data_IF_742160863035
#
_entry.id   IF_742160863035
#
_cell.length_a   1.000
_cell.length_b   1.000
_cell.length_c   1.000
_cell.angle_alpha   90.00
_cell.angle_beta   90.00
_cell.angle_gamma   90.00
#
_symmetry.space_group_name_H-M   'P 1'
#
loop_
_entity.id
_entity.type
_entity.pdbx_description
1 polymer ?
#
# COMPACT_ATOMS: atom_id res chain seq x y z
N UNK A 1 11.16 -25.75 17.68
CA UNK A 1 9.65 -26.14 17.35
C UNK A 1 9.34 -24.85 17.67
N UNK A 2 8.97 -24.43 16.18
CA UNK A 2 7.96 -22.90 16.11
C UNK A 2 6.66 -23.04 16.69
N UNK A 3 6.32 -22.45 17.33
CA UNK A 3 4.32 -22.51 17.80
C UNK A 3 3.66 -22.00 17.09
N UNK A 4 2.88 -22.56 15.89
CA UNK A 4 2.15 -21.47 15.08
C UNK A 4 1.23 -21.12 15.42
N UNK A 5 0.59 -21.27 16.96
CA UNK A 5 -0.68 -21.04 17.58
C UNK A 5 -0.43 -19.49 17.84
N UNK A 6 0.92 -19.46 18.79
CA UNK A 6 1.27 -18.20 19.28
C UNK A 6 1.81 -17.28 18.24
N UNK A 7 2.75 -17.40 16.87
CA UNK A 7 2.44 -16.70 15.67
C UNK A 7 1.29 -15.84 15.43
N UNK A 8 0.20 -17.03 14.98
CA UNK A 8 -1.02 -16.57 14.77
C UNK A 8 -1.95 -15.59 15.95
N UNK A 9 -1.51 -15.47 17.30
CA UNK A 9 -2.00 -14.69 18.36
C UNK A 9 -1.41 -13.08 18.07
N UNK A 10 -0.05 -13.34 18.16
CA UNK A 10 0.90 -12.16 18.07
C UNK A 10 0.18 -11.29 16.24
N UNK A 11 0.44 -12.08 15.31
CA UNK A 11 0.04 -11.11 13.79
C UNK A 11 -1.73 -10.69 14.56
N UNK A 12 -2.78 -11.68 14.89
CA UNK A 12 -3.87 -11.04 15.57
C UNK A 12 -3.83 -9.87 15.85
N UNK A 13 -3.08 -9.58 17.25
CA UNK A 13 -3.06 -8.52 18.34
C UNK A 13 -2.24 -7.67 17.55
N UNK A 14 -0.85 -7.61 16.66
CA UNK A 14 -0.35 -6.80 15.80
C UNK A 14 -1.90 -6.03 14.78
N UNK A 15 -2.27 -6.75 14.15
CA UNK A 15 -3.90 -6.36 13.36
C UNK A 15 -4.76 -5.61 13.88
N UNK A 16 -4.60 -5.90 15.36
CA UNK A 16 -6.06 -5.37 16.49
C UNK A 16 -5.39 -3.77 16.78
N UNK A 17 -3.94 -3.59 16.85
CA UNK A 17 -3.10 -2.45 16.69
C UNK A 17 -2.64 -1.35 15.82
N UNK A 18 -3.12 -2.03 14.45
CA UNK A 18 -3.25 -1.81 13.61
C UNK A 18 -2.19 -1.74 12.25
N UNK A 19 -0.97 -2.68 12.41
CA UNK A 19 -0.22 -3.20 11.58
C UNK A 19 -0.51 -3.59 10.72
N UNK A 20 -0.34 -2.70 9.42
CA UNK A 20 -0.77 -2.88 8.01
C UNK A 20 -0.17 -4.30 7.57
N UNK A 21 0.74 -4.40 7.92
CA UNK A 21 1.65 -5.94 7.63
C UNK A 21 0.74 -7.22 8.37
N UNK A 22 0.52 -7.11 9.22
CA UNK A 22 -0.13 -7.58 10.13
C UNK A 22 -2.33 -7.72 9.74
N UNK A 23 -2.44 -6.86 9.44
CA UNK A 23 -3.72 -6.71 8.81
C UNK A 23 -3.95 -7.50 7.34
N UNK A 24 -3.03 -7.34 6.45
CA UNK A 24 -2.72 -7.80 5.19
C UNK A 24 -2.93 -9.26 5.47
N UNK A 25 -1.83 -9.43 6.41
CA UNK A 25 -1.61 -11.30 6.62
C UNK A 25 -2.91 -11.83 7.03
N UNK A 26 -3.77 -11.17 8.13
CA UNK A 26 -4.91 -11.58 9.08
C UNK A 26 -5.84 -11.72 7.37
N UNK A 27 -6.12 -10.80 6.75
CA UNK A 27 -7.04 -10.86 6.00
C UNK A 27 -6.75 -11.74 4.93
N UNK A 28 -5.80 -12.28 4.17
CA UNK A 28 -5.00 -13.55 3.47
C UNK A 28 -5.51 -14.69 4.18
N UNK A 29 -5.68 -14.97 5.68
CA UNK A 29 -6.23 -15.99 6.27
C UNK A 29 -7.60 -16.01 6.20
N UNK A 30 -8.24 -14.92 6.75
CA UNK A 30 -9.63 -15.18 5.65
C UNK A 30 -10.31 -14.78 5.02
N UNK A 31 -9.63 -14.21 4.07
CA UNK A 31 -10.24 -14.46 2.26
C UNK A 31 -10.46 -15.64 1.73
N UNK A 32 -9.86 -16.82 1.85
CA UNK A 32 -9.88 -18.39 1.22
C UNK A 32 -11.04 -18.92 1.77
N UNK A 33 -11.80 -18.66 2.90
CA UNK A 33 -12.33 -19.45 3.28
C UNK A 33 -14.03 -18.77 3.77
N UNK A 34 -14.31 -18.03 3.14
CA UNK A 34 -15.38 -17.13 2.86
C UNK A 34 -16.16 -16.94 4.77
N UNK A 35 -14.96 -17.01 5.62
CA UNK A 35 -15.58 -16.90 6.98
C UNK A 35 -15.65 -15.57 7.33
N UNK A 36 -15.03 -14.30 7.15
CA UNK A 36 -15.53 -13.61 7.40
C UNK A 36 -14.94 -12.24 6.15
N UNK A 37 -15.76 -12.32 5.02
CA UNK A 37 -15.42 -11.77 3.92
C UNK A 37 -15.26 -9.97 3.99
N UNK A 38 -16.28 -9.83 4.98
CA UNK A 38 -16.73 -7.92 5.15
C UNK A 38 -15.08 -7.90 5.70
N UNK A 39 -14.85 -8.62 7.07
CA UNK A 39 -13.52 -8.10 7.90
C UNK A 39 -12.43 -8.32 7.03
N UNK A 40 -11.98 -9.68 6.25
CA UNK A 40 -10.99 -9.37 5.20
C UNK A 40 -11.08 -8.40 4.28
N UNK A 41 -12.13 -7.81 3.51
CA UNK A 41 -12.18 -6.51 2.88
C UNK A 41 -11.90 -5.03 3.85
N UNK A 42 -12.33 -5.26 4.77
CA UNK A 42 -11.89 -3.83 6.10
C UNK A 42 -10.31 -4.05 6.84
N UNK A 43 -10.02 -5.28 7.07
CA UNK A 43 -8.56 -5.19 7.01
C UNK A 43 -7.39 -4.90 5.63
N UNK A 44 -7.85 -5.13 4.53
CA UNK A 44 -7.40 -5.39 3.03
C UNK A 44 -7.35 -3.37 3.23
N UNK A 45 -8.37 -3.05 3.67
CA UNK A 45 -8.76 -1.25 2.86
C UNK A 45 -7.57 -0.88 3.91
N UNK A 46 -7.66 -1.10 5.14
CA UNK A 46 -6.87 -0.10 6.27
C UNK A 46 -5.52 -0.71 6.01
N UNK A 47 -4.83 -1.82 5.21
CA UNK A 47 -3.70 -1.73 5.35
C UNK A 47 -3.52 -1.18 3.86
N UNK A 48 -4.16 -0.97 2.91
CA UNK A 48 -4.31 -0.23 1.26
C UNK A 48 -3.97 1.05 1.46
N UNK A 49 -4.80 2.05 2.77
CA UNK A 49 -4.66 3.05 2.96
C UNK A 49 -3.42 3.48 3.85
N UNK A 50 -2.24 2.55 4.71
CA UNK A 50 -1.22 2.58 5.16
C UNK A 50 0.04 2.30 4.23
N UNK A 51 -0.90 2.11 2.94
CA UNK A 51 0.33 1.86 1.81
C UNK A 51 0.62 0.48 1.72
N UNK A 52 0.12 -0.33 1.83
CA UNK A 52 0.31 -1.70 1.55
C UNK A 52 -0.37 -2.39 0.52
N UNK A 53 0.39 -2.31 -1.01
CA UNK A 53 0.37 -2.39 -1.85
C UNK A 53 -0.10 -3.96 -2.14
N UNK A 54 0.46 -4.84 -1.83
CA UNK A 54 -0.20 -6.27 -1.78
C UNK A 54 -1.55 -6.48 -1.70
N UNK A 55 -1.86 -5.97 -0.24
CA UNK A 55 -3.45 -5.41 0.48
C UNK A 55 -4.26 -5.07 -0.53
N UNK A 56 -4.03 -3.65 -1.41
CA UNK A 56 -4.56 -2.86 -2.24
C UNK A 56 -4.71 -3.64 -2.96
N UNK A 57 -4.25 -4.54 -4.29
CA UNK A 57 -4.58 -4.96 -5.16
C UNK A 57 -4.81 -6.27 -5.03
N UNK A 58 -5.00 -7.08 -3.81
CA UNK A 58 -5.43 -7.73 -3.19
C UNK A 58 -7.22 -7.82 -2.72
N UNK A 59 -7.49 -6.40 -2.18
CA UNK A 59 -8.91 -5.61 -2.25
C UNK A 59 -9.33 -5.81 -3.67
N UNK A 60 -8.82 -4.83 -5.06
CA UNK A 60 -9.31 -4.71 -5.82
C UNK A 60 -9.64 -5.61 -6.54
N UNK A 61 -9.08 -7.01 -6.40
CA UNK A 61 -9.33 -8.26 -7.22
C UNK A 61 -10.47 -8.44 -6.47
N UNK A 62 -10.51 -8.87 -5.45
CA UNK A 62 -11.87 -9.10 -4.45
C UNK A 62 -13.38 -8.25 -4.78
N UNK A 63 -13.35 -6.86 -5.14
CA UNK A 63 -13.85 -5.98 -4.94
C UNK A 63 -14.69 -6.20 -6.75
N UNK A 64 -13.87 -5.91 -6.98
CA UNK A 64 -13.98 -6.60 -9.12
C UNK A 64 -15.10 -7.61 -9.57
N UNK A 65 -13.90 -8.83 -8.48
CA UNK A 65 -14.82 -9.79 -8.57
C UNK A 65 -16.35 -9.93 -7.89
N UNK A 66 -15.91 -9.25 -6.77
CA UNK A 66 -18.09 -8.91 -6.00
C UNK A 66 -18.68 -7.76 -7.32
N UNK A 67 -18.15 -7.66 -8.09
CA UNK A 67 -18.63 -6.05 -9.22
C UNK A 67 -18.84 -4.99 -8.44
N UNK A 68 -18.31 -4.99 -7.98
CA UNK A 68 -17.92 -3.11 -7.37
C UNK A 68 -16.85 -2.30 -7.60
N UNK A 69 -16.71 -1.86 -8.83
CA UNK A 69 -15.73 -1.90 -10.16
C UNK A 69 -15.16 -0.30 -9.66
N UNK A 70 -16.40 0.63 -9.21
CA UNK A 70 -15.71 1.73 -8.62
C UNK A 70 -14.62 1.37 -7.61
N UNK A 71 -15.04 0.69 -6.12
CA UNK A 71 -14.33 0.59 -5.56
C UNK A 71 -12.88 -0.32 -5.78
N UNK A 72 -13.07 -1.07 -6.73
CA UNK A 72 -11.92 -2.04 -7.25
C UNK A 72 -10.78 -1.37 -7.68
N UNK A 73 -11.62 0.08 -8.51
CA UNK A 73 -10.51 1.13 -8.94
C UNK A 73 -9.96 1.78 -7.69
N UNK A 74 -10.64 2.31 -6.82
CA UNK A 74 -9.70 2.91 -5.84
C UNK A 74 -8.57 2.18 -5.17
N UNK A 75 -8.90 0.66 -4.85
CA UNK A 75 -8.17 0.13 -4.21
C UNK A 75 -7.31 -0.19 -5.17
N UNK A 76 -7.14 -0.15 -6.47
CA UNK A 76 -6.03 -0.71 -7.41
C UNK A 76 -5.34 0.44 -7.31
N UNK A 77 -5.71 2.07 -7.48
CA UNK A 77 -5.25 3.38 -7.04
C UNK A 77 -4.35 3.52 -5.85
N UNK A 78 -4.72 3.05 -5.06
CA UNK A 78 -3.76 2.74 -3.60
C UNK A 78 -3.00 1.97 -3.76
N UNK A 79 -3.13 0.78 -4.56
CA UNK A 79 -1.85 -0.10 -4.87
C UNK A 79 -0.77 0.36 -5.67
N UNK A 80 -1.00 1.14 -6.66
CA UNK A 80 -0.07 1.95 -7.99
C UNK A 80 0.62 2.94 -7.01
N UNK A 81 0.02 3.50 -5.79
CA UNK A 81 0.41 4.88 -4.97
C UNK A 81 1.60 4.08 -3.99
N UNK A 82 1.29 2.69 -3.26
CA UNK A 82 2.09 1.71 -2.33
C UNK A 82 2.71 1.11 -3.47
N UNK A 83 3.31 1.44 -4.61
CA UNK A 83 4.09 1.22 -6.09
C UNK A 83 3.78 -0.77 -6.03
N UNK A 84 2.33 -0.93 -5.89
CA UNK A 84 2.05 -2.33 -6.56
C UNK A 84 2.35 -2.17 -8.08
N UNK A 85 3.00 -2.82 -8.86
CA UNK A 85 3.21 -3.20 -10.08
C UNK A 85 1.75 -3.99 -10.70
N UNK A 86 1.70 -4.80 -9.78
CA UNK A 86 0.54 -5.96 -10.19
C UNK A 86 -0.98 -4.85 -10.21
N UNK A 87 -1.27 -3.71 -9.42
CA UNK A 87 -2.52 -3.05 -9.85
C UNK A 87 -2.21 -1.97 -10.65
N UNK A 88 -0.77 -1.45 -10.82
CA UNK A 88 -1.15 -0.78 -12.43
C UNK A 88 -1.46 -1.39 -13.60
N UNK A 89 -0.73 -3.01 -13.40
CA UNK A 89 -1.13 -3.33 -14.99
C UNK A 89 -2.92 -3.79 -15.20
N UNK A 90 -3.72 -4.13 -13.75
CA UNK A 90 -4.86 -3.88 -13.37
C UNK A 90 -5.74 -2.96 -14.16
N UNK A 91 -4.90 -1.73 -13.86
CA UNK A 91 -5.51 -0.24 -14.07
C UNK A 91 -5.19 -0.01 -15.82
N UNK A 92 -4.04 -0.20 -15.79
CA UNK A 92 -3.60 -0.48 -17.47
C UNK A 92 -4.78 -1.34 -18.44
N UNK A 93 -5.23 -2.36 -18.06
CA UNK A 93 -5.88 -3.47 -19.05
C UNK A 93 -7.32 -3.29 -18.68
N UNK A 94 -7.50 -2.78 -17.33
CA UNK A 94 -8.97 -2.18 -17.25
C UNK A 94 -9.29 -0.86 -18.07
N UNK A 95 -8.57 0.15 -18.28
CA UNK A 95 -8.85 1.36 -19.08
C UNK A 95 -8.51 0.75 -20.33
N UNK A 96 -8.29 -0.26 -20.92
CA UNK A 96 -8.61 -0.64 -22.32
C UNK A 96 -9.90 -1.14 -23.03
N UNK A 97 -10.84 -1.23 -21.33
CA UNK A 97 -12.17 -1.49 -21.84
C UNK A 97 -12.74 -2.50 -22.48
N UNK A 98 -12.17 -3.93 -22.01
CA UNK A 98 -12.61 -4.84 -22.15
C UNK A 98 -14.15 -5.38 -22.32
N UNK A 99 -14.04 -6.37 -22.66
CA UNK A 99 -15.66 -6.70 -22.98
C UNK A 99 -15.87 -7.69 -21.66
N UNK A 100 -17.50 -7.73 -20.82
CA UNK A 100 -17.57 -8.51 -19.85
C UNK A 100 -17.01 -9.65 -19.79
N UNK A 101 -16.67 -10.45 -21.04
CA UNK A 101 -16.51 -11.51 -21.05
C UNK A 101 -15.14 -11.96 -20.60
N UNK A 102 -14.24 -10.93 -20.77
CA UNK A 102 -12.79 -10.56 -19.99
C UNK A 102 -12.92 -11.05 -18.75
N UNK A 103 -13.24 -11.74 -17.97
CA UNK A 103 -13.15 -11.78 -16.46
C UNK A 103 -12.20 -11.49 -15.88
N UNK A 104 -10.81 -11.35 -16.09
CA UNK A 104 -9.38 -10.92 -15.90
C UNK A 104 -9.29 -9.27 -15.62
N UNK A 105 -9.82 -8.49 -17.01
CA UNK A 105 -9.40 -7.11 -16.91
C UNK A 105 -10.79 -6.45 -16.62
N UNK A 106 -11.70 -7.00 -17.20
CA UNK A 106 -13.01 -6.55 -17.21
C UNK A 106 -13.28 -5.61 -15.83
N UNK A 107 -13.62 -4.31 -15.44
CA UNK A 107 -13.65 -3.72 -13.96
C UNK A 107 -14.70 -1.95 -14.62
N UNK A 108 -15.83 -2.35 -16.18
CA UNK A 108 -16.55 -1.27 -16.12
C UNK A 108 -15.96 -0.16 -16.37
N UNK A 109 -14.71 -0.19 -17.04
CA UNK A 109 -14.54 1.18 -17.78
C UNK A 109 -14.73 1.05 -18.63
N UNK A 110 -14.69 1.99 -19.78
CA UNK A 110 -14.49 2.90 -21.38
C UNK A 110 -13.53 2.46 -21.41
N UNK A 111 -12.72 2.65 -23.10
CA UNK A 111 -11.37 2.69 -23.44
C UNK A 111 -11.02 3.68 -23.22
N UNK A 112 -9.75 4.60 -22.66
CA UNK A 112 -8.88 5.07 -22.27
C UNK A 112 -7.10 4.72 -22.96
N UNK A 113 -6.81 5.69 -23.85
CA UNK A 113 -6.01 4.90 -24.41
C UNK A 113 -4.52 6.25 -23.96
N UNK A 114 -5.03 6.88 -23.17
CA UNK A 114 -4.40 7.84 -22.41
C UNK A 114 -3.72 7.52 -20.88
N UNK A 115 -5.02 7.18 -20.26
CA UNK A 115 -4.88 6.37 -18.62
C UNK A 115 -3.85 4.95 -19.20
N UNK A 116 -4.44 4.16 -20.08
CA UNK A 116 -3.59 3.02 -20.47
C UNK A 116 -2.13 3.08 -20.31
N UNK A 117 -1.52 4.08 -21.42
CA UNK A 117 -0.10 4.64 -21.55
C UNK A 117 0.23 5.53 -20.07
N UNK A 118 -0.08 5.89 -19.59
CA UNK A 118 0.41 6.38 -17.99
C UNK A 118 0.28 5.21 -17.07
N UNK A 119 -0.58 4.29 -16.99
CA UNK A 119 -0.69 3.21 -15.75
C UNK A 119 0.71 2.07 -16.90
N UNK A 120 0.98 1.99 -17.84
CA UNK A 120 2.16 1.43 -18.45
C UNK A 120 3.56 1.65 -18.54
N UNK A 121 3.38 3.32 -18.16
CA UNK A 121 5.22 3.98 -18.03
C UNK A 121 4.64 4.12 -16.31
N UNK A 122 4.13 3.90 -15.80
CA UNK A 122 4.66 3.80 -14.41
C UNK A 122 4.53 2.33 -13.58
N UNK A 123 4.12 1.33 -14.29
CA UNK A 123 3.72 -0.25 -13.78
C UNK A 123 5.16 -0.25 -14.39
N UNK A 124 5.83 -0.20 -15.12
CA UNK A 124 7.00 -0.63 -16.12
C UNK A 124 8.14 0.17 -14.77
N UNK A 125 8.16 1.32 -14.04
CA UNK A 125 9.06 1.71 -13.03
C UNK A 125 8.74 1.41 -12.35
N UNK A 126 7.89 0.57 -11.37
CA UNK A 126 7.37 0.14 -10.56
C UNK A 126 8.15 -1.62 -10.13
N UNK A 127 8.09 -2.09 -11.56
CA UNK A 127 8.53 -3.78 -11.84
C UNK A 127 10.18 -3.40 -12.09
N UNK A 128 11.03 -2.39 -12.79
CA UNK A 128 12.09 -2.57 -12.72
C UNK A 128 12.99 -1.86 -11.54
N UNK A 129 12.20 -1.04 -11.03
CA UNK A 129 12.90 -0.57 -9.60
C UNK A 129 11.93 -1.36 -8.40
N UNK A 130 11.64 -2.67 -8.47
CA UNK A 130 10.93 -3.18 -7.80
C UNK A 130 11.71 -3.23 -6.41
N UNK A 131 12.98 -3.92 -6.28
CA UNK A 131 14.22 -3.81 -5.59
C UNK A 131 14.54 -2.57 -4.18
N UNK A 132 13.91 -1.92 -5.57
CA UNK A 132 14.18 -0.24 -4.40
C UNK A 132 12.80 0.17 -3.28
N UNK A 133 11.43 -0.58 -4.00
CA UNK A 133 10.55 -0.24 -3.07
C UNK A 133 9.93 0.93 -3.45
N UNK A 134 9.87 1.60 -4.67
CA UNK A 134 9.07 2.70 -5.21
C UNK A 134 7.31 2.91 -4.87
N UNK A 135 6.90 3.74 -5.03
CA UNK A 135 6.02 4.59 -4.35
C UNK A 135 5.60 5.46 -5.40
N UNK A 136 4.30 5.96 -5.38
CA UNK A 136 3.76 6.98 -6.59
C UNK A 136 2.39 7.65 -5.44
N UNK A 137 2.91 8.22 -4.26
CA UNK A 137 2.05 9.14 -3.74
C UNK A 137 0.84 9.94 -4.64
N UNK A 138 1.66 10.94 -5.47
CA UNK A 138 1.34 11.49 -6.22
C UNK A 138 0.41 11.07 -7.29
N UNK A 139 -0.03 9.72 -6.97
CA UNK A 139 -0.98 9.09 -8.36
C UNK A 139 -1.93 9.88 -8.70
N UNK A 140 -2.49 10.34 -7.73
CA UNK A 140 -3.88 10.68 -7.85
C UNK A 140 -3.73 13.00 -8.76
N UNK A 141 -2.53 12.98 -8.84
CA UNK A 141 -2.10 14.31 -9.21
C UNK A 141 -1.74 13.59 -11.15
N UNK A 142 -1.34 12.32 -11.03
CA UNK A 142 -0.82 12.01 -12.82
C UNK A 142 -2.17 11.41 -13.49
N UNK A 143 -2.79 10.49 -12.64
CA UNK A 143 -3.65 9.68 -13.17
C UNK A 143 -5.02 9.53 -12.52
N UNK A 144 -5.94 10.80 -12.45
CA UNK A 144 -7.04 10.69 -11.47
C UNK A 144 -7.90 9.97 -11.75
N UNK A 145 -9.12 9.08 -10.95
CA UNK A 145 -9.97 8.20 -11.71
C UNK A 145 -11.25 9.08 -12.54
N UNK A 146 -11.53 8.97 -12.75
CA UNK A 146 -13.11 9.07 -13.92
C UNK A 146 -14.09 9.24 -12.90
N UNK A 147 -14.91 10.37 -12.92
CA UNK A 147 -14.55 11.06 -13.75
C UNK A 147 -13.89 12.22 -14.42
N UNK A 148 -12.93 12.45 -13.41
CA UNK A 148 -11.78 13.47 -13.63
C UNK A 148 -10.83 13.74 -15.33
N UNK A 149 -10.92 14.40 -15.37
CA UNK A 149 -9.81 14.39 -16.54
C UNK A 149 -8.32 14.39 -16.16
N UNK A 150 -7.58 13.75 -17.18
CA UNK A 150 -6.25 14.11 -17.25
C UNK A 150 -5.50 15.42 -17.05
N UNK A 151 -4.83 15.41 -16.07
CA UNK A 151 -3.86 16.87 -16.12
C UNK A 151 -2.86 16.94 -16.75
N UNK A 152 -2.11 17.62 -17.20
CA UNK A 152 -0.92 17.57 -17.99
C UNK A 152 0.46 17.03 -16.77
N UNK A 153 1.10 15.98 -17.55
CA UNK A 153 1.99 15.03 -17.57
C UNK A 153 3.51 15.05 -18.23
N UNK A 154 4.40 15.61 -17.18
CA UNK A 154 5.67 14.97 -17.77
C UNK A 154 6.22 13.75 -18.25
N UNK A 155 5.78 12.61 -17.94
CA UNK A 155 6.23 10.86 -17.27
C UNK A 155 7.65 10.77 -16.25
N UNK A 156 7.41 11.70 -15.40
CA UNK A 156 8.09 12.02 -14.24
C UNK A 156 7.45 11.30 -13.04
N UNK A 157 7.97 10.75 -12.32
CA UNK A 157 7.84 10.20 -10.85
C UNK A 157 8.42 11.11 -10.13
N UNK A 158 7.92 11.45 -9.00
CA UNK A 158 8.49 12.78 -7.74
C UNK A 158 9.57 11.54 -7.14
N UNK A 159 9.38 10.27 -6.85
CA UNK A 159 10.17 9.07 -6.29
C UNK A 159 11.21 9.08 -7.46
N UNK A 160 11.07 8.94 -8.56
CA UNK A 160 12.04 8.78 -9.36
C UNK A 160 13.44 10.31 -9.11
N UNK A 161 12.71 11.31 -9.38
CA UNK A 161 13.92 12.76 -9.27
C UNK A 161 14.25 12.57 -8.01
N UNK A 162 13.80 12.23 -6.93
CA UNK A 162 14.31 12.61 -5.24
C UNK A 162 15.32 11.31 -4.98
N UNK A 163 15.15 10.01 -6.07
CA UNK A 163 16.45 9.21 -5.98
C UNK A 163 17.45 9.19 -6.46
N UNK A 164 17.11 10.08 -7.68
CA UNK A 164 18.33 10.46 -8.52
C UNK A 164 19.47 11.27 -8.38
N UNK A 165 18.71 12.45 -7.37
CA UNK A 165 18.95 13.97 -6.59
C UNK A 165 19.76 13.50 -5.56
N UNK A 166 19.45 11.94 -5.07
CA UNK A 166 20.45 11.48 -3.45
C UNK A 166 20.78 12.17 -2.93
N UNK A 167 19.55 13.18 -2.57
CA UNK A 167 19.61 14.11 -1.54
C UNK A 167 19.39 13.31 -0.21
N UNK A 168 20.24 13.27 0.69
CA UNK A 168 20.08 12.79 2.30
C UNK A 168 19.03 13.43 2.81
N UNK A 169 17.82 12.60 3.64
CA UNK A 169 16.84 13.08 4.12
C UNK A 169 16.96 14.13 5.29
N UNK A 170 16.07 14.73 5.25
CA UNK A 170 16.87 15.99 6.40
C UNK A 170 16.91 15.35 7.93
N UNK A 171 17.82 15.73 8.62
CA UNK A 171 18.09 15.48 9.77
C UNK A 171 16.34 15.95 10.64
N UNK A 172 15.87 14.51 11.34
CA UNK A 172 15.00 14.68 12.56
C UNK A 172 15.20 16.47 13.02
N UNK A 173 14.45 16.72 13.62
CA UNK A 173 14.75 18.23 14.42
C UNK A 173 15.08 17.74 15.65
N UNK A 174 15.95 17.99 16.66
CA UNK A 174 15.87 17.75 17.89
C UNK A 174 14.88 17.96 19.26
N UNK A 175 14.15 19.28 18.36
CA UNK A 175 13.01 18.73 19.19
C UNK A 175 11.97 17.96 19.10
N UNK A 176 11.88 17.12 18.06
CA UNK A 176 11.54 15.67 17.68
C UNK A 176 12.32 14.89 18.05
N UNK A 177 13.12 14.57 18.30
CA UNK A 177 13.89 13.59 18.80
C UNK A 177 14.02 13.50 20.12
N UNK A 178 13.41 14.86 20.84
CA UNK A 178 13.62 14.75 22.27
C UNK A 178 11.76 14.21 22.93
N UNK A 179 11.13 14.94 22.14
CA UNK A 179 9.67 14.29 22.42
C UNK A 179 9.52 12.78 21.92
N UNK A 180 10.27 12.19 20.66
CA UNK A 180 9.53 10.89 20.75
C UNK A 180 10.73 9.94 21.88
N UNK A 181 12.13 10.30 22.34
CA UNK A 181 12.59 9.83 22.95
C UNK A 181 11.73 9.84 24.44
N UNK A 182 10.81 11.02 25.12
CA UNK A 182 10.20 10.94 25.89
C UNK A 182 9.12 10.65 26.16
N UNK A 183 8.13 10.48 24.64
CA UNK A 183 6.93 9.54 24.90
C UNK A 183 7.39 7.79 24.97
N UNK A 184 8.70 7.49 24.89
CA UNK A 184 8.91 6.08 24.61
C UNK A 184 9.98 5.90 26.00
N UNK A 185 10.45 7.13 26.82
CA UNK A 185 11.05 7.01 28.33
C UNK A 185 13.03 6.68 27.37
N UNK A 186 13.07 6.91 26.76
CA UNK A 186 14.45 6.91 25.90
C UNK A 186 15.34 7.75 26.29
N UNK A 187 16.77 7.57 26.24
CA UNK A 187 17.72 9.29 26.60
C UNK A 187 18.19 9.29 25.25
N UNK A 188 17.76 10.59 25.34
CA UNK A 188 17.30 11.46 23.88
C UNK A 188 18.79 11.50 22.64
N UNK A 189 19.79 11.26 23.29
CA UNK A 189 21.40 11.25 22.76
C UNK A 189 21.25 9.78 22.29
N UNK A 190 21.29 8.73 23.05
CA UNK A 190 21.45 7.78 23.06
C UNK A 190 20.60 6.62 22.44
N UNK A 191 19.37 7.01 22.73
CA UNK A 191 18.11 6.36 22.31
C UNK A 191 17.99 5.03 23.34
N UNK A 192 18.38 5.07 23.95
CA UNK A 192 18.70 3.92 25.18
C UNK A 192 17.28 3.67 25.92
N UNK A 193 16.70 2.72 26.03
CA UNK A 193 15.78 2.51 27.24
C UNK A 193 15.76 2.98 28.54
N UNK A 194 15.49 3.98 29.58
CA UNK A 194 15.93 3.97 30.67
C UNK A 194 14.49 3.78 31.80
N UNK A 195 14.78 3.18 32.86
CA UNK A 195 14.03 2.85 33.42
C UNK A 195 12.41 3.28 33.50
N UNK A 196 11.45 2.85 33.68
CA UNK A 196 10.12 3.13 33.17
C UNK A 196 9.82 3.17 31.29
N UNK A 197 10.43 2.65 30.96
CA UNK A 197 10.33 2.52 29.48
C UNK A 197 9.38 1.56 28.74
N UNK A 198 8.33 1.14 28.23
CA UNK A 198 7.23 0.69 27.75
C UNK A 198 8.48 -0.50 27.04
N UNK A 199 9.78 -0.49 26.48
CA UNK A 199 10.60 -1.53 25.99
C UNK A 199 11.82 -1.79 26.80
N UNK A 200 11.56 -0.87 28.03
CA UNK A 200 12.64 -1.14 28.70
C UNK A 200 12.88 -3.04 29.39
N UNK A 201 13.91 -3.84 28.87
CA UNK A 201 14.03 -5.50 29.12
C UNK A 201 15.25 -5.46 30.10
N UNK A 202 14.49 -5.58 31.46
CA UNK A 202 15.80 -6.10 32.53
C UNK A 202 16.24 -7.46 32.26
N UNK A 203 16.96 -7.09 31.32
CA UNK A 203 18.03 -8.42 31.28
C UNK A 203 19.62 -7.59 31.14
N UNK A 204 20.42 -7.30 32.03
CA UNK A 204 21.25 -8.18 32.99
C UNK A 204 20.73 -7.82 33.97
#
# INVERSE_FOLDING_TARGET
QQDENMSLRYFRKAADEGSAQAQAYVAEKLAPIDIAPDIARQMRRCAAEQGNGKAAGALGINLKTAKQYQAALEAFQLGVAAGDESSASFLENGFRGPKSDDRLYYIGQTEDLERVQRYKQIGKVLGNLSYANPSVPEINEIVPLPPAKLPAWDGKLKWVEEREANIPPPKPSEALIEQLAKAMVLDPKTGKPMPGSPVYSKED
#
